data_IF_210099869456
#
_entry.id   IF_210099869456
#
_cell.length_a   1.000
_cell.length_b   1.000
_cell.length_c   1.000
_cell.angle_alpha   90.00
_cell.angle_beta   90.00
_cell.angle_gamma   90.00
#
_symmetry.space_group_name_H-M   'P 1'
#
loop_
_entity.id
_entity.type
_entity.pdbx_description
1 polymer ?
#
# COMPACT_ATOMS: atom_id res chain seq x y z
N UNK A 1 0.88 10.59 -21.82
CA UNK A 1 -0.03 11.45 -21.54
C UNK A 1 0.50 12.46 -20.45
N UNK A 2 0.43 11.25 -19.66
CA UNK A 2 0.66 12.04 -18.46
C UNK A 2 2.16 12.40 -17.78
N UNK A 3 3.49 11.39 -18.50
CA UNK A 3 4.62 11.91 -18.32
C UNK A 3 4.84 13.51 -18.99
N UNK A 4 4.41 13.23 -19.83
CA UNK A 4 4.94 14.65 -20.03
C UNK A 4 4.27 16.17 -19.16
N UNK A 5 2.94 16.06 -19.23
CA UNK A 5 2.41 16.96 -18.04
C UNK A 5 3.08 16.98 -17.04
N UNK A 6 3.37 15.77 -16.01
CA UNK A 6 4.03 15.97 -14.79
C UNK A 6 5.69 16.63 -14.59
N UNK A 7 6.21 16.43 -16.18
CA UNK A 7 7.75 17.14 -15.96
C UNK A 7 7.49 18.23 -16.47
N UNK A 8 6.31 18.95 -17.31
CA UNK A 8 6.34 20.44 -17.14
C UNK A 8 5.32 21.14 -16.16
N UNK A 9 4.56 20.27 -14.92
CA UNK A 9 3.74 21.13 -13.89
C UNK A 9 5.29 21.30 -12.89
N UNK A 10 6.27 19.79 -12.70
CA UNK A 10 6.94 19.68 -11.71
C UNK A 10 8.27 20.97 -12.41
N UNK A 11 8.96 21.34 -13.26
CA UNK A 11 9.47 22.44 -14.04
C UNK A 11 9.04 23.58 -13.30
N UNK A 12 7.64 24.16 -13.73
CA UNK A 12 7.06 25.10 -13.34
C UNK A 12 6.70 25.52 -11.99
N UNK A 13 6.16 24.71 -11.16
CA UNK A 13 5.82 24.92 -9.72
C UNK A 13 6.91 24.88 -9.03
N UNK A 14 8.21 23.81 -9.05
CA UNK A 14 9.50 23.74 -8.05
C UNK A 14 10.72 23.69 -8.68
N UNK A 15 10.83 23.69 -9.88
CA UNK A 15 12.16 23.91 -10.87
C UNK A 15 12.63 22.49 -10.64
N UNK A 16 14.10 22.23 -11.32
CA UNK A 16 14.97 21.43 -12.14
C UNK A 16 13.96 20.21 -12.35
N UNK A 17 14.89 19.00 -12.52
CA UNK A 17 14.78 17.97 -13.16
C UNK A 17 14.18 16.97 -11.90
N UNK A 18 13.15 16.22 -12.83
CA UNK A 18 12.55 15.12 -12.08
C UNK A 18 12.81 13.99 -12.51
N UNK A 19 12.76 12.57 -12.05
CA UNK A 19 12.77 11.35 -12.33
C UNK A 19 11.38 11.33 -12.32
N UNK A 20 10.34 10.73 -13.24
CA UNK A 20 8.85 10.17 -12.77
C UNK A 20 8.93 8.16 -12.87
N UNK A 21 7.87 7.88 -11.93
CA UNK A 21 7.66 7.07 -11.24
C UNK A 21 5.79 6.86 -11.74
N UNK A 22 5.45 5.62 -11.73
CA UNK A 22 4.37 4.83 -11.58
C UNK A 22 3.92 3.62 -10.66
N UNK A 23 3.09 3.77 -10.26
CA UNK A 23 2.76 2.34 -9.54
C UNK A 23 0.89 2.01 -9.82
N UNK A 24 0.85 1.26 -9.79
CA UNK A 24 -1.09 1.02 -10.05
C UNK A 24 -1.67 0.48 -9.21
N UNK A 25 -2.87 1.06 -8.85
CA UNK A 25 -4.07 0.47 -8.00
C UNK A 25 -4.20 -1.11 -7.98
N UNK A 26 -4.96 -1.29 -7.30
CA UNK A 26 -5.68 -2.97 -7.43
C UNK A 26 -6.62 -3.03 -7.74
N UNK A 27 -7.51 -3.97 -7.62
CA UNK A 27 -8.76 -5.09 -7.13
C UNK A 27 -8.50 -5.87 -6.75
N UNK A 28 -9.01 -6.91 -6.10
CA UNK A 28 -9.11 -7.94 -5.21
C UNK A 28 -10.28 -9.03 -5.81
N UNK A 29 -10.39 -10.17 -6.57
CA UNK A 29 -11.25 -11.33 -7.07
C UNK A 29 -11.57 -11.64 -6.22
N UNK A 30 -11.15 -12.44 -5.30
CA UNK A 30 -11.19 -12.92 -4.03
C UNK A 30 -10.30 -13.12 -2.85
N UNK A 31 -10.57 -12.79 -1.53
CA UNK A 31 -9.72 -13.24 -0.47
C UNK A 31 -9.58 -12.07 0.47
N UNK A 32 -10.82 -11.36 0.59
CA UNK A 32 -10.99 -10.08 1.27
C UNK A 32 -11.11 -11.14 3.14
N UNK A 33 -9.91 -9.71 3.52
CA UNK A 33 -9.78 -10.17 5.16
C UNK A 33 -8.78 -11.21 5.23
N UNK A 34 -8.18 -11.63 4.37
CA UNK A 34 -7.32 -13.44 4.41
C UNK A 34 -5.92 -13.18 4.47
N UNK A 35 -5.32 -12.34 3.96
CA UNK A 35 -3.84 -11.71 3.55
C UNK A 35 -3.41 -11.49 5.21
N UNK A 36 -4.29 -10.91 6.10
CA UNK A 36 -3.38 -10.46 7.21
C UNK A 36 -3.67 -12.15 7.88
N UNK A 37 -4.39 -12.59 7.76
CA UNK A 37 -4.87 -14.49 8.54
C UNK A 37 -3.95 -15.30 7.90
N UNK A 38 -2.75 -14.92 7.37
CA UNK A 38 -2.06 -15.80 6.21
C UNK A 38 -2.74 -16.32 4.80
N UNK A 39 -4.03 -16.13 4.95
CA UNK A 39 -4.38 -16.43 3.73
C UNK A 39 -4.19 -16.67 2.07
N UNK A 40 -5.11 -17.05 1.40
CA UNK A 40 -5.02 -16.75 0.00
C UNK A 40 -5.61 -15.46 -0.44
N UNK A 41 -5.34 -14.63 -1.43
CA UNK A 41 -5.66 -13.68 -1.98
C UNK A 41 -5.50 -13.38 -3.72
N UNK A 42 -6.59 -13.23 -4.45
CA UNK A 42 -6.28 -13.43 -6.21
C UNK A 42 -6.28 -11.71 -6.59
N UNK A 43 -5.91 -10.66 -6.20
CA UNK A 43 -5.68 -9.33 -6.63
C UNK A 43 -5.25 -9.29 -8.11
N UNK A 44 -5.60 -8.32 -8.29
CA UNK A 44 -4.94 -7.46 -10.06
C UNK A 44 -4.34 -6.14 -10.12
N UNK A 45 -3.52 -5.99 -10.51
CA UNK A 45 -3.32 -4.50 -10.88
C UNK A 45 -4.64 -3.89 -11.77
N UNK A 46 -4.85 -2.29 -11.95
CA UNK A 46 -6.00 -2.06 -12.96
C UNK A 46 -5.18 -1.07 -13.63
N UNK A 47 -5.95 -0.31 -14.80
CA UNK A 47 -5.07 1.01 -15.50
C UNK A 47 -5.25 2.43 -14.44
N UNK A 48 -5.48 2.25 -13.57
CA UNK A 48 -5.39 3.76 -13.28
C UNK A 48 -4.52 3.66 -11.99
N UNK A 49 -3.25 4.43 -11.93
CA UNK A 49 -2.08 4.97 -11.30
C UNK A 49 -2.21 6.06 -10.69
N UNK A 50 -0.99 5.38 -9.51
CA UNK A 50 -0.49 6.51 -9.29
C UNK A 50 1.17 7.25 -9.78
N UNK A 51 1.20 8.51 -9.85
CA UNK A 51 2.25 9.44 -10.59
C UNK A 51 2.77 9.98 -9.59
N UNK A 52 4.25 9.73 -9.70
CA UNK A 52 5.24 10.52 -8.82
C UNK A 52 6.59 11.04 -9.53
N UNK A 53 6.30 12.51 -9.63
CA UNK A 53 7.54 13.44 -10.43
C UNK A 53 8.47 13.54 -9.17
N UNK A 54 9.88 13.05 -8.83
CA UNK A 54 10.48 13.48 -7.55
C UNK A 54 11.93 13.34 -8.21
N UNK A 55 12.22 14.68 -7.26
CA UNK A 55 14.09 15.73 -7.83
C UNK A 55 14.40 16.06 -6.12
N UNK A 56 15.37 16.44 -6.32
CA UNK A 56 16.84 16.52 -5.43
C UNK A 56 15.77 18.13 -4.97
N UNK A 57 15.65 18.18 -3.80
CA UNK A 57 15.81 19.91 -3.24
C UNK A 57 17.86 20.32 -2.46
N UNK A 58 17.51 21.39 -2.93
CA UNK A 58 18.47 22.19 -2.34
C UNK A 58 18.50 22.74 -1.42
N UNK A 59 17.26 23.08 -0.51
CA UNK A 59 17.14 23.54 0.60
C UNK A 59 15.66 22.80 1.21
N UNK A 60 14.82 23.71 1.54
CA UNK A 60 13.13 22.76 1.90
C UNK A 60 12.73 22.05 0.86
N UNK A 61 11.69 21.00 1.58
CA UNK A 61 11.61 20.03 0.98
C UNK A 61 9.80 20.37 0.07
N UNK A 62 9.69 20.34 -0.95
CA UNK A 62 7.98 21.07 -1.51
C UNK A 62 7.81 19.42 -1.91
N UNK A 63 6.56 19.15 -1.68
CA UNK A 63 5.81 18.11 -1.56
C UNK A 63 4.05 18.62 -2.27
N UNK A 64 4.03 18.47 -3.22
CA UNK A 64 2.36 18.75 -4.08
C UNK A 64 2.05 17.61 -4.10
N UNK A 65 0.82 16.94 -3.79
CA UNK A 65 -0.71 16.26 -3.99
C UNK A 65 -1.39 16.79 -5.23
N UNK A 66 -1.06 16.34 -6.59
CA UNK A 66 -1.99 17.76 -7.15
C UNK A 66 -3.44 17.59 -6.95
N UNK A 67 -4.60 16.10 -7.31
CA UNK A 67 -5.86 16.11 -7.16
C UNK A 67 -6.18 16.44 -5.90
N UNK A 68 -5.34 16.94 -4.78
CA UNK A 68 -5.81 17.34 -3.53
C UNK A 68 -5.99 19.06 -3.42
N UNK A 69 -5.04 19.45 -4.49
CA UNK A 69 -5.05 20.63 -4.17
C UNK A 69 -3.70 21.54 -2.94
N UNK A 70 -3.27 20.72 -2.76
CA UNK A 70 -2.13 20.92 -1.57
C UNK A 70 -0.89 21.11 -2.12
N UNK A 71 -0.14 21.89 -1.83
CA UNK A 71 1.40 22.33 -1.66
C UNK A 71 1.81 22.63 -0.07
N UNK A 72 2.83 21.95 -0.03
CA UNK A 72 3.66 21.75 1.23
C UNK A 72 5.17 22.33 1.28
N UNK A 73 5.68 22.86 2.07
CA UNK A 73 7.18 23.17 1.95
C UNK A 73 7.73 22.86 3.60
N UNK A 74 8.54 21.63 3.70
CA UNK A 74 8.84 21.46 4.81
C UNK A 74 10.37 21.66 5.08
N UNK A 75 10.98 22.94 6.12
CA UNK A 75 12.22 23.04 6.33
C UNK A 75 13.56 21.52 6.64
N UNK A 76 12.31 20.56 7.49
CA UNK A 76 12.78 19.27 8.00
C UNK A 76 11.64 18.37 7.58
N UNK A 77 12.33 17.15 7.11
CA UNK A 77 11.31 16.32 7.03
C UNK A 77 10.86 16.12 8.55
N UNK A 78 9.78 16.10 8.99
CA UNK A 78 8.96 15.27 10.41
C UNK A 78 9.65 14.54 10.89
N UNK A 79 9.82 14.40 11.90
CA UNK A 79 9.92 12.91 12.20
C UNK A 79 8.77 12.32 12.77
N UNK A 80 7.99 13.07 13.18
CA UNK A 80 6.45 12.77 13.36
C UNK A 80 5.24 13.10 12.82
N UNK A 81 4.20 12.31 13.10
CA UNK A 81 2.90 12.18 12.25
C UNK A 81 2.59 13.87 11.66
N UNK A 82 2.50 14.07 10.52
CA UNK A 82 2.17 14.91 9.99
C UNK A 82 0.05 15.44 10.21
N UNK A 83 -0.16 16.34 10.83
CA UNK A 83 -1.88 16.76 10.44
C UNK A 83 -2.65 15.90 9.19
N UNK A 84 -1.26 16.42 8.03
CA UNK A 84 -2.17 16.11 6.84
C UNK A 84 -1.45 14.13 6.66
N UNK A 85 -2.67 13.80 6.28
CA UNK A 85 -2.64 12.46 6.47
C UNK A 85 -1.57 11.63 5.20
N UNK A 86 -1.55 12.17 3.68
CA UNK A 86 -0.94 11.99 3.01
C UNK A 86 0.55 11.88 2.99
N UNK A 87 0.75 12.95 3.61
CA UNK A 87 2.28 12.72 3.62
C UNK A 87 2.94 11.78 5.19
N UNK A 88 1.67 11.34 5.38
CA UNK A 88 2.57 9.74 6.68
C UNK A 88 2.99 8.63 5.55
N UNK A 89 2.20 8.65 4.44
CA UNK A 89 2.08 7.31 3.74
C UNK A 89 4.08 7.89 2.87
N UNK A 90 4.44 8.54 2.85
CA UNK A 90 5.23 8.94 2.10
C UNK A 90 6.67 8.85 3.24
N UNK A 91 6.22 9.95 4.52
CA UNK A 91 7.29 9.90 5.81
C UNK A 91 7.53 8.06 6.50
N UNK A 92 6.35 7.53 5.73
CA UNK A 92 6.46 6.25 6.38
C UNK A 92 7.41 5.12 5.62
N UNK A 93 7.32 5.49 4.39
CA UNK A 93 8.44 4.88 3.20
C UNK A 93 9.89 5.01 3.75
N UNK A 94 10.02 6.70 3.71
CA UNK A 94 11.21 7.29 4.13
C UNK A 94 11.90 7.01 5.11
N UNK A 95 11.47 6.43 6.44
CA UNK A 95 11.71 5.55 7.96
C UNK A 95 11.83 4.67 7.77
N UNK A 96 11.31 3.64 6.67
CA UNK A 96 11.20 2.00 6.35
C UNK A 96 12.42 2.14 5.89
N UNK A 97 12.92 3.28 4.81
CA UNK A 97 14.60 2.83 4.23
C UNK A 97 15.40 3.28 5.22
N UNK A 98 15.54 4.73 6.38
CA UNK A 98 16.29 4.91 6.90
C UNK A 98 16.47 3.65 8.09
N UNK A 99 15.34 3.21 8.69
CA UNK A 99 15.45 1.64 9.62
C UNK A 99 16.73 0.74 8.93
N UNK A 100 16.75 0.77 7.72
CA UNK A 100 17.61 -0.52 6.96
C UNK A 100 18.74 0.36 6.08
N UNK A 101 19.59 1.81 7.15
CA UNK A 101 20.59 1.96 7.40
C UNK A 101 20.63 3.05 5.97
N UNK A 102 19.57 3.62 5.03
CA UNK A 102 19.25 4.26 3.53
C UNK A 102 19.27 5.97 4.06
N UNK A 103 20.49 6.75 3.84
CA UNK A 103 19.89 8.00 4.09
C UNK A 103 19.19 8.65 3.15
N UNK A 104 18.38 9.21 2.91
CA UNK A 104 17.23 9.57 2.27
C UNK A 104 17.46 11.34 1.72
N UNK A 105 18.03 11.70 1.24
CA UNK A 105 17.93 13.59 1.32
C UNK A 105 16.73 14.27 1.10
N UNK A 106 16.94 15.35 1.21
CA UNK A 106 15.63 16.03 0.70
C UNK A 106 15.77 16.13 -0.59
N UNK A 107 14.19 15.86 -0.54
CA UNK A 107 13.38 15.38 -2.33
C UNK A 107 12.17 16.80 -2.19
N UNK A 108 12.22 16.64 -3.32
CA UNK A 108 10.73 17.68 -3.73
C UNK A 108 10.26 16.13 -4.25
N UNK A 109 8.67 16.46 -4.47
CA UNK A 109 7.64 15.73 -4.76
C UNK A 109 6.86 16.01 -5.68
N UNK A 110 6.18 15.51 -6.45
CA UNK A 110 5.08 15.79 -7.40
C UNK A 110 4.17 14.55 -7.56
N UNK A 111 2.70 14.64 -6.91
CA UNK A 111 1.73 13.73 -6.46
C UNK A 111 0.42 13.69 -7.78
N UNK A 112 0.45 12.81 -8.51
CA UNK A 112 -0.93 12.91 -9.28
C UNK A 112 -1.36 11.47 -9.09
N UNK A 113 -2.94 11.06 -8.99
CA UNK A 113 -3.20 9.89 -9.15
C UNK A 113 -4.84 10.00 -9.68
N UNK A 114 -5.29 9.18 -10.81
CA UNK A 114 -6.11 8.19 -11.65
C UNK A 114 -6.99 7.29 -11.01
N UNK A 115 -6.49 7.09 -9.25
CA UNK A 115 -7.01 6.01 -8.14
C UNK A 115 -7.95 6.85 -7.56
N UNK A 116 -9.00 6.36 -7.64
CA UNK A 116 -10.54 7.32 -6.75
C UNK A 116 -9.82 7.10 -5.10
N UNK A 117 -9.71 8.04 -4.82
CA UNK A 117 -9.63 7.83 -2.93
C UNK A 117 -10.82 7.47 -2.26
N UNK A 118 -10.42 6.64 -2.00
CA UNK A 118 -11.42 5.87 -0.93
C UNK A 118 -12.55 5.22 -1.68
N UNK A 119 -12.38 4.55 -2.91
CA UNK A 119 -12.84 3.41 -3.54
C UNK A 119 -12.72 2.05 -3.41
N UNK A 120 -11.64 1.92 -2.63
CA UNK A 120 -11.11 0.86 -2.17
C UNK A 120 -10.10 -0.39 -3.40
N UNK A 121 -9.74 1.41 -3.90
CA UNK A 121 -8.63 0.72 -5.34
C UNK A 121 -7.21 0.73 -4.48
N UNK A 122 -6.80 0.59 -3.19
CA UNK A 122 -6.02 0.74 -2.88
C UNK A 122 -4.97 2.25 -3.37
N UNK A 123 -5.30 3.20 -3.06
CA UNK A 123 -4.53 4.43 -3.29
C UNK A 123 -3.29 4.40 -2.76
N UNK A 124 -3.28 4.08 -1.07
CA UNK A 124 -2.12 4.64 -0.39
C UNK A 124 -1.39 3.68 -0.25
N UNK A 125 -1.92 2.26 -0.64
CA UNK A 125 -0.74 1.04 -0.98
C UNK A 125 0.06 1.43 -3.00
N UNK A 126 -1.09 2.14 -3.53
CA UNK A 126 0.19 2.82 -4.69
C UNK A 126 0.55 3.68 -4.75
N UNK A 127 0.34 4.77 -3.33
CA UNK A 127 1.26 5.84 -3.28
C UNK A 127 2.75 5.28 -2.63
N UNK A 128 2.55 4.19 -1.46
CA UNK A 128 3.95 4.15 -1.24
C UNK A 128 4.70 3.21 -1.90
N UNK A 129 4.27 2.62 -2.93
CA UNK A 129 4.51 1.83 -3.41
C UNK A 129 5.81 2.20 -4.52
N UNK A 130 5.15 3.64 -5.39
CA UNK A 130 5.53 4.28 -6.02
C UNK A 130 7.00 5.20 -5.09
N UNK A 131 6.70 5.46 -4.18
CA UNK A 131 7.90 6.25 -3.51
C UNK A 131 9.01 4.95 -3.12
N UNK A 132 8.67 3.93 -2.49
CA UNK A 132 9.37 2.83 -2.44
C UNK A 132 10.14 2.74 -3.64
N UNK A 133 9.58 2.50 -4.78
CA UNK A 133 10.26 2.04 -5.75
C UNK A 133 11.24 3.17 -6.73
N UNK A 134 10.76 4.45 -6.24
CA UNK A 134 11.74 5.61 -6.75
C UNK A 134 12.81 5.49 -5.86
N UNK A 135 12.77 6.05 -4.63
CA UNK A 135 13.93 5.45 -3.43
C UNK A 135 14.85 4.43 -3.67
N UNK A 136 14.33 3.20 -4.10
CA UNK A 136 15.03 2.24 -4.25
C UNK A 136 16.13 2.53 -5.88
N UNK A 137 15.21 3.03 -6.73
CA UNK A 137 15.88 3.14 -7.91
C UNK A 137 17.08 4.42 -8.25
N UNK A 138 16.47 5.48 -7.50
CA UNK A 138 17.37 6.59 -7.41
C UNK A 138 18.39 6.38 -6.49
N UNK A 139 18.42 6.06 -5.25
CA UNK A 139 19.55 5.81 -4.36
C UNK A 139 20.14 4.16 -4.24
N UNK A 140 20.27 3.53 -5.50
CA UNK A 140 20.29 1.95 -5.84
C UNK A 140 20.85 0.81 -4.50
N UNK A 141 19.53 1.12 -3.73
CA UNK A 141 19.32 0.28 -2.38
C UNK A 141 19.37 -1.10 -2.81
N UNK A 142 19.02 -1.80 -4.00
CA UNK A 142 18.89 -2.93 -4.52
C UNK A 142 18.17 -3.81 -3.91
N UNK A 143 17.02 -3.35 -3.34
CA UNK A 143 15.77 -3.86 -2.57
C UNK A 143 14.94 -5.05 -4.39
N UNK A 144 14.53 -6.00 -3.64
CA UNK A 144 13.94 -7.01 -4.52
C UNK A 144 12.40 -6.73 -4.66
N UNK A 145 11.43 -6.55 -5.37
CA UNK A 145 9.91 -5.94 -5.24
C UNK A 145 9.13 -6.35 -4.17
N UNK A 146 9.73 -7.91 -3.78
CA UNK A 146 9.07 -8.11 -2.52
C UNK A 146 9.49 -7.58 -1.31
N UNK A 147 10.93 -7.19 -0.83
CA UNK A 147 11.58 -6.17 0.41
C UNK A 147 10.41 -5.06 0.22
N UNK A 148 10.03 -4.10 -0.98
CA UNK A 148 9.87 -2.79 -1.09
C UNK A 148 8.25 -3.12 -1.10
N UNK A 149 7.93 -4.30 -1.71
CA UNK A 149 6.07 -4.37 -0.53
C UNK A 149 6.04 -4.47 0.87
N UNK A 150 7.22 -5.75 1.46
CA UNK A 150 7.03 -5.14 2.91
C UNK A 150 7.73 -3.68 3.60
N UNK A 151 8.25 -3.23 2.39
CA UNK A 151 8.82 -1.80 3.09
C UNK A 151 7.40 -0.63 3.24
N UNK A 152 6.86 -0.88 2.19
CA UNK A 152 5.30 -0.30 2.04
C UNK A 152 4.36 -0.40 2.74
N UNK A 153 4.47 -1.52 3.38
CA UNK A 153 3.79 -2.55 4.07
C UNK A 153 4.34 -2.25 5.82
N UNK A 154 5.33 -1.73 6.00
CA UNK A 154 5.98 -1.44 7.41
C UNK A 154 5.04 0.25 7.32
N UNK A 155 5.38 0.92 6.17
CA UNK A 155 5.24 2.38 6.47
C UNK A 155 3.45 2.51 6.63
N UNK A 156 2.30 1.76 6.18
CA UNK A 156 1.34 2.07 6.72
C UNK A 156 0.96 1.37 8.26
N UNK A 157 1.41 -0.09 8.41
CA UNK A 157 0.90 -0.20 9.57
C UNK A 157 2.06 0.12 10.74
N UNK A 158 3.38 0.61 10.30
CA UNK A 158 3.92 1.37 11.75
C UNK A 158 4.23 2.51 11.85
N UNK A 159 4.12 3.75 10.77
CA UNK A 159 3.83 4.86 10.59
C UNK A 159 2.35 5.43 10.51
N UNK A 160 1.37 5.06 9.70
CA UNK A 160 0.36 5.40 9.59
C UNK A 160 -0.39 4.79 10.66
N UNK A 161 -0.53 3.62 10.51
CA UNK A 161 -1.15 2.89 12.22
C UNK A 161 -2.28 2.19 11.63
N UNK A 162 -2.12 1.93 10.23
CA UNK A 162 -3.55 1.32 9.63
C UNK A 162 -2.56 -0.67 9.40
N UNK A 163 -3.36 -1.25 10.24
CA UNK A 163 -2.56 -2.52 10.37
C UNK A 163 -3.21 -3.83 9.18
N UNK A 164 -2.77 -3.01 8.46
CA UNK A 164 -2.84 -4.13 6.68
C UNK A 164 -2.40 -5.33 6.14
N UNK A 165 -2.98 -6.25 5.60
CA UNK A 165 -1.78 -7.07 5.13
C UNK A 165 -1.38 -6.70 3.69
N UNK A 166 -0.12 -7.74 3.39
CA UNK A 166 0.27 -7.32 2.64
C UNK A 166 0.06 -7.33 0.77
N UNK A 167 -1.04 -7.85 0.81
CA UNK A 167 -1.90 -7.80 -0.38
C UNK A 167 -2.05 -7.04 -1.20
N UNK A 168 -1.93 -5.42 -1.08
CA UNK A 168 -2.29 -4.54 -1.54
C UNK A 168 -0.47 -3.16 -2.35
N UNK A 169 0.11 -3.97 -1.48
CA UNK A 169 1.49 -3.42 -1.84
C UNK A 169 1.91 -4.46 -2.75
N UNK A 170 1.73 -5.66 -1.95
CA UNK A 170 2.36 -6.93 -3.25
C UNK A 170 1.89 -6.41 -4.37
N UNK A 171 0.29 -6.46 -4.68
CA UNK A 171 -0.31 -6.12 -6.01
C UNK A 171 0.09 -4.61 -7.03
N UNK A 172 0.00 -4.08 -5.86
CA UNK A 172 0.57 -2.61 -6.99
C UNK A 172 1.97 -2.55 -7.16
N UNK A 173 2.95 -3.46 -6.78
CA UNK A 173 4.42 -3.88 -7.28
C UNK A 173 4.58 -5.38 -8.11
N UNK A 174 3.89 -6.25 -7.77
CA UNK A 174 4.12 -7.17 -9.00
C UNK A 174 3.11 -6.99 -10.08
N UNK A 175 2.42 -6.09 -10.43
CA UNK A 175 1.27 -5.97 -11.52
C UNK A 175 2.11 -6.12 -12.68
N UNK A 176 1.42 -7.03 -13.54
CA UNK A 176 1.62 -7.23 -14.46
C UNK A 176 0.38 -8.03 -15.41
N UNK A 177 0.90 -7.09 -16.61
CA UNK A 177 -0.73 -6.71 -17.98
C UNK A 177 -1.41 -7.77 -17.94
N UNK A 178 -2.81 -8.01 -17.83
CA UNK A 178 -3.63 -9.26 -18.67
C UNK A 178 -3.58 -10.31 -17.35
N UNK A 179 -3.10 -10.11 -16.14
CA UNK A 179 -2.68 -11.14 -15.04
C UNK A 179 -3.17 -11.00 -13.46
N UNK A 180 -4.04 -11.74 -12.91
CA UNK A 180 -4.19 -12.04 -11.36
C UNK A 180 -2.84 -12.62 -10.93
N UNK A 181 -2.85 -12.21 -9.66
CA UNK A 181 -1.87 -12.61 -8.54
C UNK A 181 -2.17 -13.93 -7.80
N UNK A 182 -2.05 -15.03 -8.18
CA UNK A 182 -2.62 -15.85 -6.80
C UNK A 182 -1.68 -15.87 -6.23
N UNK A 183 -1.89 -15.14 -4.87
CA UNK A 183 -0.86 -15.23 -3.47
C UNK A 183 -0.67 -15.52 -2.10
N UNK A 184 0.04 -16.59 -1.82
CA UNK A 184 0.15 -17.05 -0.75
C UNK A 184 0.68 -15.87 0.34
N UNK A 185 -0.45 -15.50 1.56
CA UNK A 185 0.00 -14.10 1.89
C UNK A 185 0.96 -15.01 3.10
N UNK A 186 1.06 -16.27 3.70
CA UNK A 186 2.11 -16.80 4.58
C UNK A 186 3.38 -17.01 4.21
N UNK A 187 3.61 -17.95 2.93
CA UNK A 187 4.78 -18.04 2.22
C UNK A 187 5.15 -17.51 1.50
N UNK A 188 4.50 -15.75 0.99
CA UNK A 188 4.77 -15.07 0.04
C UNK A 188 5.06 -15.63 -1.64
N UNK A 189 5.17 -16.60 -1.67
CA UNK A 189 4.87 -17.30 -2.67
C UNK A 189 3.87 -17.47 -3.64
N UNK A 190 3.97 -17.08 -4.95
CA UNK A 190 2.99 -16.62 -5.88
C UNK A 190 3.48 -17.03 -7.22
N UNK A 191 1.60 -17.19 -8.24
CA UNK A 191 1.82 -17.39 -9.64
C UNK A 191 0.95 -16.55 -10.07
N UNK A 192 1.44 -15.70 -11.55
CA UNK A 192 0.77 -15.14 -12.22
C UNK A 192 -0.40 -16.14 -13.03
N UNK A 193 -1.82 -15.45 -12.93
CA UNK A 193 -2.79 -16.41 -13.37
C UNK A 193 -3.60 -15.16 -14.60
N UNK A 194 -3.14 -15.86 -15.70
CA UNK A 194 -3.82 -15.43 -16.82
C UNK A 194 -5.71 -14.61 -16.87
N UNK A 195 -5.72 -13.47 -17.39
CA UNK A 195 -6.60 -13.09 -16.91
C UNK A 195 -7.36 -12.58 -18.18
N UNK A 196 -8.20 -13.23 -18.99
CA UNK A 196 -8.66 -12.91 -20.01
C UNK A 196 -9.83 -12.53 -20.00
N UNK A 197 -9.87 -10.80 -20.44
CA UNK A 197 -11.16 -9.98 -20.21
C UNK A 197 -11.81 -9.63 -21.69
N UNK A 198 -12.15 -10.70 -22.60
CA UNK A 198 -12.85 -10.40 -24.00
C UNK A 198 -13.80 -10.05 -23.69
N UNK A 199 -14.68 -9.21 -23.87
CA UNK A 199 -16.41 -8.83 -23.89
C UNK A 199 -16.77 -8.57 -22.21
N UNK A 200 -15.79 -8.75 -21.92
CA UNK A 200 -16.10 -8.38 -20.12
C UNK A 200 -14.87 -7.28 -19.67
N UNK A 201 -16.07 -6.78 -18.88
CA UNK A 201 -15.83 -5.78 -17.90
C UNK A 201 -16.03 -5.90 -16.48
N UNK A 202 -15.04 -5.08 -15.98
CA UNK A 202 -15.11 -5.06 -13.96
C UNK A 202 -15.89 -3.62 -13.70
N UNK A 203 -16.91 -3.53 -13.19
CA UNK A 203 -17.65 -2.78 -12.65
C UNK A 203 -17.28 -2.26 -11.10
N UNK A 204 -17.62 -1.26 -10.88
CA UNK A 204 -16.71 -1.09 -9.56
C UNK A 204 -17.77 0.31 -8.94
N UNK A 205 -18.74 -0.07 -8.35
CA UNK A 205 -19.38 0.73 -7.21
C UNK A 205 -19.05 1.45 -6.25
N UNK A 206 -18.40 2.46 -6.33
CA UNK A 206 -18.31 3.36 -4.99
C UNK A 206 -19.43 3.58 -4.31
N UNK A 207 -19.55 3.31 -2.82
CA UNK A 207 -20.68 3.57 -1.97
C UNK A 207 -20.35 5.41 -1.08
N UNK A 208 -19.39 5.55 -1.90
CA UNK A 208 -18.80 7.35 -1.44
C UNK A 208 -18.99 6.96 0.34
N UNK A 209 -18.64 6.20 0.98
CA UNK A 209 -18.75 6.03 2.32
C UNK A 209 -17.00 6.66 3.11
N UNK A 210 -16.79 7.40 3.60
CA UNK A 210 -15.27 8.23 4.33
C UNK A 210 -15.13 7.13 4.72
N UNK A 211 -13.61 6.87 4.38
CA UNK A 211 -12.58 6.22 5.18
C UNK A 211 -12.21 6.60 6.93
N UNK A 212 -12.34 7.18 7.29
CA UNK A 212 -12.05 7.50 8.51
C UNK A 212 -13.02 6.45 9.99
N UNK A 213 -14.22 6.52 9.12
CA UNK A 213 -14.81 4.83 9.72
C UNK A 213 -13.80 3.67 9.19
N UNK A 214 -13.81 3.85 8.41
CA UNK A 214 -13.24 2.24 7.42
C UNK A 214 -12.02 1.67 7.81
N UNK A 215 -10.89 2.82 7.98
CA UNK A 215 -9.68 2.06 9.24
C UNK A 215 -10.06 1.87 10.61
N UNK A 216 -10.88 2.05 11.50
CA UNK A 216 -11.01 2.25 12.58
C UNK A 216 -11.89 0.27 12.42
N UNK A 217 -13.09 0.27 11.25
CA UNK A 217 -13.14 -1.01 11.52
C UNK A 217 -12.47 -1.75 10.74
N UNK A 218 -11.77 -1.41 10.18
CA UNK A 218 -10.15 -2.43 9.60
C UNK A 218 -9.55 -3.24 10.76
N UNK A 219 -9.17 -2.18 11.67
CA UNK A 219 -8.13 -2.48 12.98
C UNK A 219 -8.93 -3.34 13.66
N UNK A 220 -10.39 -2.99 14.29
CA UNK A 220 -11.46 -3.82 14.46
C UNK A 220 -11.75 -5.13 14.13
N UNK A 221 -11.49 -5.33 12.63
CA UNK A 221 -11.77 -6.51 12.45
C UNK A 221 -10.36 -7.51 12.46
N UNK A 222 -9.72 -6.92 12.44
CA UNK A 222 -8.49 -7.87 12.33
C UNK A 222 -8.05 -8.12 13.98
N UNK A 223 -8.57 -7.14 15.01
CA UNK A 223 -8.41 -7.52 16.20
C UNK A 223 -9.64 -8.58 16.87
N UNK A 224 -10.16 -8.89 16.20
CA UNK A 224 -11.18 -9.72 16.30
C UNK A 224 -11.05 -11.25 15.81
N UNK A 225 -10.11 -11.41 14.66
CA UNK A 225 -9.66 -12.29 13.91
C UNK A 225 -8.19 -12.50 15.12
N UNK A 226 -7.50 -11.72 15.56
CA UNK A 226 -6.36 -12.07 16.53
C UNK A 226 -6.82 -12.39 18.11
N UNK A 227 -8.47 -12.45 18.50
CA UNK A 227 -8.70 -11.84 19.65
C UNK A 227 -9.29 -14.04 19.71
N UNK A 228 -9.81 -14.69 18.35
CA UNK A 228 -9.55 -16.07 18.04
C UNK A 228 -8.69 -16.81 18.30
N UNK A 229 -7.12 -16.22 17.64
CA UNK A 229 -6.56 -17.30 17.75
C UNK A 229 -5.57 -17.13 19.13
N UNK A 230 -5.75 -15.95 19.61
CA UNK A 230 -5.71 -16.55 21.37
C UNK A 230 -6.34 -17.10 22.09
N UNK A 231 -7.69 -16.95 21.49
CA UNK A 231 -8.48 -18.01 22.52
C UNK A 231 -8.03 -19.25 22.46
N UNK A 232 -8.31 -19.87 20.76
CA UNK A 232 -7.59 -21.15 20.53
C UNK A 232 -5.58 -21.24 20.99
N UNK A 233 -4.62 -20.83 21.12
CA UNK A 233 -3.79 -20.80 21.72
C UNK A 233 -3.87 -21.04 23.48
N UNK A 234 -4.56 -20.35 24.23
CA UNK A 234 -4.81 -20.54 25.73
C UNK A 234 -5.73 -22.12 25.48
N UNK A 235 -6.30 -22.48 24.70
CA UNK A 235 -7.03 -24.02 24.99
C UNK A 235 -5.66 -24.93 24.42
N UNK A 236 -4.16 -24.48 24.16
CA UNK A 236 -3.01 -25.58 23.84
C UNK A 236 -3.53 -25.53 22.27
N UNK A 237 -3.54 -24.73 21.34
CA UNK A 237 -3.32 -24.55 19.60
C UNK A 237 -2.12 -24.09 19.30
N UNK A 238 -1.37 -24.91 18.49
CA UNK A 238 -0.42 -24.07 18.11
C UNK A 238 -0.86 -23.43 16.68
N UNK A 239 -1.58 -22.38 17.00
CA UNK A 239 -1.93 -21.28 15.90
C UNK A 239 -1.07 -19.89 16.10
N UNK A 240 -1.41 -19.36 14.59
CA UNK A 240 0.04 -17.96 14.77
C UNK A 240 -1.27 -17.00 14.19
N UNK A 241 -2.02 -17.56 12.83
CA UNK A 241 -3.34 -16.80 12.44
C UNK A 241 -4.67 -17.77 12.19
N UNK A 242 -5.75 -17.21 11.90
CA UNK A 242 -6.61 -17.92 11.56
C UNK A 242 -6.70 -19.15 10.66
N UNK A 243 -5.56 -19.16 9.75
CA UNK A 243 -5.64 -20.27 8.97
C UNK A 243 -5.39 -21.78 9.44
N UNK A 244 -4.33 -20.58 10.87
CA UNK A 244 -4.33 -22.68 11.25
C UNK A 244 -5.37 -23.22 12.43
N UNK A 245 -6.22 -22.77 12.48
CA UNK A 245 -7.12 -22.85 13.36
C UNK A 245 -7.91 -23.96 12.66
N UNK A 246 -7.12 -25.18 12.42
CA UNK A 246 -8.74 -26.68 11.80
C UNK A 246 -9.65 -26.50 12.10
N UNK A 247 -10.89 -26.97 11.34
CA UNK A 247 -12.30 -27.66 11.31
C UNK A 247 -11.95 -28.69 13.03
N UNK A 248 -11.12 -29.35 12.93
CA UNK A 248 -11.27 -30.26 13.45
C UNK A 248 -10.88 -30.15 15.06
N UNK A 249 -10.62 -28.28 15.40
CA UNK A 249 -10.65 -27.95 16.42
C UNK A 249 -12.44 -27.43 16.80
N UNK A 250 -13.22 -28.48 16.02
CA UNK A 250 -14.36 -27.32 16.32
C UNK A 250 -15.49 -28.42 17.38
N UNK A 251 -14.81 -29.44 17.76
CA UNK A 251 -15.45 -30.21 19.05
C UNK A 251 -15.37 -28.77 20.18
N UNK A 252 -16.39 -28.30 20.68
CA UNK A 252 -17.30 -27.14 21.60
C UNK A 252 -16.35 -26.01 21.69
N UNK A 253 -17.46 -25.14 20.85
CA UNK A 253 -17.84 -24.02 21.16
C UNK A 253 -19.55 -23.82 20.89
N UNK A 254 -20.48 -24.58 21.92
CA UNK A 254 -21.73 -23.70 21.86
C UNK A 254 -21.52 -22.52 22.26
N UNK A 255 -21.82 -21.43 20.98
CA UNK A 255 -21.83 -20.24 21.29
C UNK A 255 -23.64 -20.24 22.57
N UNK A 256 -23.36 -20.13 23.84
CA UNK A 256 -24.32 -19.79 25.08
C UNK A 256 -24.71 -18.41 24.17
N UNK A 257 -26.46 -18.60 24.65
CA UNK A 257 -27.22 -17.41 23.47
C UNK A 257 -26.78 -15.85 24.45
#
# INVERSE_FOLDING_TARGET
>A
MYKNWLQEFYQREIGGEARIFQSPGRINLIGEHTDYNGGYVLPAGIDKACYLAIGEASGDCTLIAYDLNEKISLNNCPPNLSSNHWINYLMGVRNAFEKRGFKIPHVNMLIRSDIPIGAGLSSSAALESVVAYAFNAIYGAGFSQLELAKIAQEAENDYVGLKCGIMDMFASIHAKKDHAIQLDCRSLEFQYVPLQMDGISILLFDTCLKHELASSAYNQRREECETVVHYWQAQGANATTLRDVSRTSRSVVAFAP
#
